data_IF_760713475299
#
_entry.id   IF_760713475299
#
_cell.length_a   1.000
_cell.length_b   1.000
_cell.length_c   1.000
_cell.angle_alpha   90.00
_cell.angle_beta   90.00
_cell.angle_gamma   90.00
#
_symmetry.space_group_name_H-M   'P 1'
#
loop_
_entity.id
_entity.type
_entity.pdbx_description
1 polymer ?
#
# COMPACT_ATOMS: atom_id res chain seq x y z
N UNK A 1 7.29 -16.89 11.39
CA UNK A 1 7.26 -16.12 11.97
C UNK A 1 6.76 -14.66 11.68
N UNK A 2 7.07 -14.30 10.63
CA UNK A 2 5.79 -13.38 9.39
C UNK A 2 4.81 -13.71 9.14
N UNK A 3 4.27 -14.40 8.87
CA UNK A 3 3.27 -15.05 8.72
C UNK A 3 1.80 -15.06 9.52
N UNK A 4 2.68 -15.47 10.61
CA UNK A 4 1.32 -15.34 12.08
C UNK A 4 1.05 -13.62 12.39
N UNK A 5 2.09 -13.01 12.00
CA UNK A 5 2.18 -11.39 12.39
C UNK A 5 0.70 -10.73 11.76
N UNK A 6 0.55 -11.54 10.25
CA UNK A 6 -0.38 -11.30 9.28
C UNK A 6 -1.91 -11.18 9.78
N UNK A 7 -2.15 -12.64 10.06
CA UNK A 7 -3.11 -12.89 10.99
C UNK A 7 -3.69 -12.03 12.30
N UNK A 8 -2.73 -11.43 12.54
CA UNK A 8 -2.91 -10.60 14.29
C UNK A 8 -2.81 -9.11 13.86
N UNK A 9 -3.04 -7.94 12.96
CA UNK A 9 -2.84 -7.09 12.52
C UNK A 9 -3.71 -5.85 13.21
N UNK A 10 -3.17 -4.97 14.07
CA UNK A 10 -3.53 -3.80 14.45
C UNK A 10 -4.03 -3.27 13.45
N UNK A 11 -5.24 -2.65 13.50
CA UNK A 11 -5.71 -1.48 12.22
C UNK A 11 -5.68 -0.39 13.41
N UNK A 12 -5.11 0.38 12.81
CA UNK A 12 -5.52 1.96 12.95
C UNK A 12 -6.09 2.67 11.81
N UNK A 13 -7.21 3.43 12.84
CA UNK A 13 -8.24 3.87 11.94
C UNK A 13 -7.84 5.14 11.49
N UNK A 14 -7.92 5.53 10.43
CA UNK A 14 -7.95 6.93 10.08
C UNK A 14 -8.48 7.72 8.73
N UNK A 15 -8.60 9.21 9.05
CA UNK A 15 -9.77 9.80 8.09
C UNK A 15 -9.25 9.53 6.24
N UNK A 16 -10.76 8.83 6.34
CA UNK A 16 -11.02 8.01 5.00
C UNK A 16 -10.08 6.75 4.44
N UNK A 17 -9.15 6.32 5.24
CA UNK A 17 -8.50 4.96 5.34
C UNK A 17 -8.49 4.18 6.64
N UNK A 18 -8.25 2.91 6.57
CA UNK A 18 -7.48 2.31 7.93
C UNK A 18 -6.02 1.53 6.99
N UNK A 19 -4.94 1.60 8.16
CA UNK A 19 -3.81 1.30 7.92
C UNK A 19 -3.04 0.53 8.62
N UNK A 20 -2.43 -0.70 8.76
CA UNK A 20 -1.55 -0.91 9.37
C UNK A 20 0.43 -0.88 9.14
N UNK A 21 0.90 -0.91 10.14
CA UNK A 21 2.59 -0.57 10.04
C UNK A 21 2.80 -2.41 10.40
N UNK A 22 3.73 -3.16 9.15
CA UNK A 22 4.18 -4.12 9.16
C UNK A 22 5.29 -4.72 9.56
N UNK A 23 6.02 -3.38 8.76
CA UNK A 23 8.00 -3.58 9.04
C UNK A 23 7.87 -1.84 9.17
N UNK A 24 9.20 -1.82 10.22
CA UNK A 24 9.31 -0.15 10.17
C UNK A 24 10.89 -0.37 9.87
N UNK A 25 11.80 0.65 10.01
CA UNK A 25 13.17 1.05 9.73
C UNK A 25 13.75 0.06 10.05
N UNK A 26 13.81 -0.52 11.57
CA UNK A 26 14.36 -1.52 12.54
C UNK A 26 14.16 -2.79 11.69
N UNK A 27 13.10 -3.45 11.23
CA UNK A 27 12.90 -4.50 10.74
C UNK A 27 13.17 -4.21 9.04
N UNK A 28 13.34 -3.40 8.76
CA UNK A 28 13.63 -2.97 6.89
C UNK A 28 15.03 -2.80 7.06
N UNK A 29 16.13 -2.27 8.37
CA UNK A 29 17.27 -2.45 8.22
C UNK A 29 17.14 -0.91 7.34
N UNK A 30 16.44 -0.09 7.16
CA UNK A 30 16.50 0.76 6.42
C UNK A 30 16.21 2.29 6.99
N UNK A 31 16.84 3.19 7.68
CA UNK A 31 16.37 4.59 7.78
C UNK A 31 15.14 5.25 7.32
N UNK A 32 14.24 5.41 7.84
CA UNK A 32 13.19 6.23 7.59
C UNK A 32 12.10 4.96 6.67
N UNK A 33 12.59 3.99 6.42
CA UNK A 33 11.49 3.42 5.93
C UNK A 33 10.23 2.31 6.37
N UNK A 34 9.24 2.10 5.62
CA UNK A 34 8.28 1.57 6.21
C UNK A 34 7.18 0.97 5.14
N UNK A 35 6.79 -0.27 6.02
CA UNK A 35 6.00 -0.62 4.97
C UNK A 35 4.51 -0.90 5.51
N UNK A 36 3.43 -0.77 4.76
CA UNK A 36 2.52 -0.50 5.31
C UNK A 36 1.13 -0.96 4.32
N UNK A 37 0.21 -1.84 4.81
CA UNK A 37 -1.18 -2.05 4.89
C UNK A 37 -2.26 -1.34 4.60
N UNK A 38 -3.12 -0.43 3.59
CA UNK A 38 -3.74 0.24 3.52
C UNK A 38 -5.13 0.07 3.22
N UNK A 39 -5.66 -0.24 3.32
CA UNK A 39 -7.45 -0.22 2.94
C UNK A 39 -7.99 1.27 2.74
N UNK A 40 -9.17 1.36 1.94
CA UNK A 40 -9.78 2.38 1.38
C UNK A 40 -11.36 1.81 1.52
N UNK A 41 -11.93 2.33 2.38
CA UNK A 41 -13.62 1.91 1.80
C UNK A 41 -14.07 2.86 0.35
N UNK A 42 -14.98 1.65 -0.24
CA UNK A 42 -15.73 2.06 -1.53
C UNK A 42 -16.05 3.61 -1.29
N UNK A 43 -15.57 4.34 -2.44
CA UNK A 43 -15.93 5.70 -2.19
C UNK A 43 -15.74 6.88 -1.31
N UNK A 44 -14.38 6.66 -1.18
CA UNK A 44 -13.66 7.79 0.27
C UNK A 44 -12.67 8.23 -0.84
N UNK A 45 -12.18 9.34 -0.72
CA UNK A 45 -11.34 9.76 -1.08
C UNK A 45 -10.11 10.49 0.49
N UNK A 46 -8.82 10.63 -0.49
CA UNK A 46 -8.08 11.16 0.09
C UNK A 46 -7.64 12.55 -0.22
N UNK A 47 -7.51 13.99 0.64
CA UNK A 47 -7.23 14.81 0.14
C UNK A 47 -6.12 15.03 -0.42
N UNK A 48 -5.56 16.05 -1.12
CA UNK A 48 -3.85 16.04 -2.05
C UNK A 48 -3.37 16.34 -0.54
N UNK A 49 -1.83 15.73 -1.10
CA UNK A 49 -0.99 16.37 0.22
C UNK A 49 0.46 15.97 -0.54
N UNK A 50 1.40 16.36 0.18
CA UNK A 50 2.88 16.40 -0.21
C UNK A 50 4.06 15.88 0.93
N UNK A 51 4.45 15.33 0.53
CA UNK A 51 5.77 14.97 1.41
C UNK A 51 7.20 15.37 0.85
N UNK A 52 7.73 15.93 1.86
CA UNK A 52 9.28 16.50 1.31
C UNK A 52 10.27 15.92 0.97
N UNK A 53 10.23 14.87 2.12
CA UNK A 53 11.58 14.20 1.81
C UNK A 53 11.22 12.59 2.19
N UNK A 54 10.22 12.27 1.10
CA UNK A 54 9.46 11.11 1.32
C UNK A 54 9.33 10.66 -0.10
N UNK A 55 9.86 9.31 -0.23
CA UNK A 55 8.95 9.08 -1.64
C UNK A 55 8.13 7.65 -0.66
N UNK A 56 7.05 7.59 -1.74
CA UNK A 56 5.74 6.94 -1.84
C UNK A 56 5.53 5.67 -2.34
N UNK A 57 5.75 4.70 -2.87
CA UNK A 57 5.50 3.51 -3.41
C UNK A 57 3.98 2.28 -2.87
N UNK A 58 2.95 2.81 -3.77
CA UNK A 58 2.30 2.10 -3.70
C UNK A 58 1.66 0.62 -4.71
N UNK A 59 1.74 -0.36 -4.24
CA UNK A 59 1.50 -1.60 -4.69
C UNK A 59 -0.11 -2.39 -4.25
N UNK A 60 -1.06 -2.00 -5.55
CA UNK A 60 -2.08 -2.60 -5.13
C UNK A 60 -2.65 -3.84 -5.77
N UNK A 61 -2.83 -4.40 -4.69
CA UNK A 61 -2.95 -6.04 -4.56
C UNK A 61 -4.42 -6.12 -5.18
N UNK A 62 -5.17 -5.64 -4.66
CA UNK A 62 -7.01 -5.65 -5.30
C UNK A 62 -7.57 -4.08 -5.10
N UNK A 63 -8.54 -4.73 -6.10
CA UNK A 63 -9.97 -3.30 -5.91
C UNK A 63 -9.45 -2.44 -6.99
N UNK A 64 -10.34 -1.62 -6.97
CA UNK A 64 -10.07 -0.33 -7.90
C UNK A 64 -10.15 1.15 -7.80
N UNK A 65 -9.59 1.76 -8.17
CA UNK A 65 -9.77 3.49 -7.77
C UNK A 65 -8.95 4.50 -8.78
N UNK A 66 -9.11 5.49 -8.49
CA UNK A 66 -8.08 6.33 -9.51
C UNK A 66 -7.34 6.84 -8.41
N UNK A 67 -6.05 7.62 -9.25
CA UNK A 67 -4.93 7.95 -8.32
C UNK A 67 -5.17 9.65 -8.88
N UNK A 68 -4.56 10.32 -8.52
CA UNK A 68 -4.61 12.10 -8.79
C UNK A 68 -2.89 12.32 -8.39
N UNK A 69 -2.35 13.03 -9.66
CA UNK A 69 -1.06 13.55 -9.18
C UNK A 69 -0.66 14.93 -10.29
N UNK A 70 -0.50 15.82 -9.51
CA UNK A 70 -0.61 17.19 -9.71
C UNK A 70 -1.80 17.75 -10.44
N UNK A 71 -2.80 17.20 -9.66
CA UNK A 71 -4.37 17.16 -10.57
C UNK A 71 -4.38 16.37 -11.76
N UNK A 72 -3.75 15.43 -12.30
CA UNK A 72 -3.87 14.61 -13.24
C UNK A 72 -4.41 13.34 -13.34
N UNK A 73 -5.43 12.96 -13.85
CA UNK A 73 -5.58 11.29 -13.38
C UNK A 73 -5.18 10.44 -13.98
N UNK A 74 -4.61 9.43 -13.04
CA UNK A 74 -4.01 8.34 -13.72
C UNK A 74 -4.51 7.16 -13.39
N UNK A 75 -5.04 6.72 -14.42
CA UNK A 75 -5.99 5.26 -14.26
C UNK A 75 -4.57 4.12 -14.01
N UNK A 76 -5.28 3.36 -12.72
CA UNK A 76 -4.69 1.93 -12.84
C UNK A 76 -4.72 1.12 -14.47
N UNK A 77 -4.00 0.79 -15.30
CA UNK A 77 -4.26 -0.43 -16.10
C UNK A 77 -4.65 -1.44 -15.58
N UNK A 78 -5.67 -2.00 -15.79
CA UNK A 78 -6.40 -3.52 -15.34
C UNK A 78 -5.00 -4.60 -16.02
N UNK A 79 -4.03 -5.22 -15.00
CA UNK A 79 -3.25 -5.88 -14.84
C UNK A 79 -4.21 -7.19 -15.49
N UNK A 80 -4.89 -7.53 -16.52
CA UNK A 80 -5.01 -9.32 -17.00
C UNK A 80 -3.99 -9.80 -15.30
N UNK A 81 -4.89 -11.06 -15.12
CA UNK A 81 -4.66 -11.81 -14.31
C UNK A 81 -3.58 -12.68 -14.60
N UNK A 82 -2.14 -12.40 -14.57
CA UNK A 82 -0.93 -13.57 -15.13
C UNK A 82 -0.85 -14.50 -13.85
N UNK A 83 -1.67 -15.63 -13.41
CA UNK A 83 -1.30 -16.26 -12.40
C UNK A 83 0.07 -16.88 -12.41
N UNK A 84 0.62 -16.16 -11.03
CA UNK A 84 2.03 -16.76 -11.29
C UNK A 84 2.22 -18.12 -10.87
N UNK A 85 2.62 -18.61 -12.08
CA UNK A 85 2.82 -20.21 -12.22
C UNK A 85 3.94 -20.16 -11.13
N UNK A 86 4.03 -20.95 -10.32
CA UNK A 86 4.81 -21.35 -8.78
C UNK A 86 6.48 -21.62 -9.13
N UNK A 87 6.91 -20.89 -10.30
CA UNK A 87 8.16 -21.26 -10.67
C UNK A 87 9.18 -20.13 -10.93
N UNK A 88 9.44 -19.83 -10.68
CA UNK A 88 10.69 -18.47 -10.71
C UNK A 88 11.02 -18.16 -9.83
N UNK A 89 11.88 -18.55 -8.76
CA UNK A 89 12.84 -17.63 -7.77
C UNK A 89 14.13 -18.76 -8.42
N UNK A 90 15.11 -17.98 -8.26
CA UNK A 90 16.71 -18.76 -8.71
C UNK A 90 17.25 -18.93 -6.80
#
# INVERSE_FOLDING_TARGET
>A
MIRKKLKNLEWKKRYGYIKNIIFDEKKLNQKGARFQIIKFPAKTKIDFHFHKRVYETFYIRSGQGIFYFNNKKIYRPQRRYFPLSAERYP
#
